data_IF_020604443859
#
_entry.id   IF_020604443859
#
_cell.length_a   1.000
_cell.length_b   1.000
_cell.length_c   1.000
_cell.angle_alpha   90.00
_cell.angle_beta   90.00
_cell.angle_gamma   90.00
#
_symmetry.space_group_name_H-M   'P 1'
#
loop_
_entity.id
_entity.type
_entity.pdbx_description
1 polymer ?
#
# COMPACT_ATOMS: atom_id res chain seq x y z
N UNK A 1 43.80 -42.56 -26.46
CA UNK A 1 42.38 -42.07 -26.26
C UNK A 1 41.99 -41.23 -24.95
N UNK A 2 42.36 -39.90 -24.49
CA UNK A 2 42.38 -38.90 -23.44
C UNK A 2 41.03 -39.03 -22.65
N UNK A 3 40.76 -39.35 -21.52
CA UNK A 3 40.08 -38.22 -20.61
C UNK A 3 40.37 -37.26 -20.27
N UNK A 4 39.86 -36.12 -19.87
CA UNK A 4 39.72 -35.20 -18.82
C UNK A 4 39.12 -33.96 -18.96
N UNK A 5 37.73 -33.86 -18.33
CA UNK A 5 36.70 -33.34 -18.16
C UNK A 5 37.31 -31.33 -17.75
N UNK A 6 36.51 -30.55 -18.39
CA UNK A 6 36.31 -29.17 -18.21
C UNK A 6 34.92 -28.84 -17.93
N UNK A 7 35.15 -27.85 -16.57
CA UNK A 7 33.20 -27.24 -16.10
C UNK A 7 33.52 -26.26 -16.80
N UNK A 8 32.41 -26.19 -17.91
CA UNK A 8 31.94 -24.95 -18.31
C UNK A 8 31.05 -24.51 -17.27
N UNK A 9 30.68 -22.80 -17.08
CA UNK A 9 30.57 -22.01 -16.08
C UNK A 9 28.77 -21.83 -16.17
N UNK A 10 28.04 -22.51 -15.03
CA UNK A 10 26.71 -22.20 -14.66
C UNK A 10 26.03 -21.34 -15.58
N UNK A 11 25.66 -21.65 -16.63
CA UNK A 11 24.63 -20.40 -17.14
C UNK A 11 23.57 -20.09 -16.59
N UNK A 12 23.66 -18.93 -16.22
CA UNK A 12 22.26 -18.64 -15.18
C UNK A 12 21.10 -18.59 -15.87
N UNK A 13 20.30 -19.88 -16.57
CA UNK A 13 18.97 -19.26 -16.33
C UNK A 13 18.29 -18.70 -15.18
N UNK A 14 17.38 -17.36 -15.82
CA UNK A 14 16.14 -16.77 -15.46
C UNK A 14 15.61 -17.88 -15.24
N UNK A 15 15.25 -19.06 -14.43
CA UNK A 15 13.63 -19.48 -14.54
C UNK A 15 12.99 -18.09 -14.43
N UNK A 16 12.58 -17.40 -16.30
CA UNK A 16 10.99 -17.59 -16.34
C UNK A 16 10.42 -18.86 -15.77
N UNK A 17 9.84 -18.22 -14.02
CA UNK A 17 8.68 -18.50 -13.83
C UNK A 17 7.68 -17.46 -14.26
N UNK A 18 7.15 -18.27 -15.33
CA UNK A 18 6.35 -17.38 -15.99
C UNK A 18 5.12 -16.98 -15.11
N UNK A 19 4.96 -16.51 -13.79
CA UNK A 19 4.56 -16.05 -12.89
C UNK A 19 2.76 -15.94 -13.98
N UNK A 20 2.31 -16.85 -14.40
CA UNK A 20 0.71 -16.55 -14.17
C UNK A 20 0.36 -16.34 -12.92
N UNK A 21 0.59 -15.14 -12.95
CA UNK A 21 0.00 -14.03 -12.12
C UNK A 21 -1.43 -13.83 -12.63
N UNK A 22 -2.42 -14.62 -12.74
CA UNK A 22 -3.18 -14.26 -13.07
C UNK A 22 -4.23 -12.86 -12.22
N UNK A 23 -4.33 -12.07 -13.05
CA UNK A 23 -4.61 -10.58 -12.55
C UNK A 23 -5.71 -10.50 -11.36
N UNK A 24 -5.66 -11.79 -10.58
CA UNK A 24 -6.53 -11.94 -9.74
C UNK A 24 -6.32 -10.59 -8.84
N UNK A 25 -7.43 -9.68 -8.32
CA UNK A 25 -6.77 -8.69 -7.14
C UNK A 25 -6.01 -8.19 -6.72
N UNK A 26 -5.13 -7.20 -6.88
CA UNK A 26 -4.14 -6.32 -6.52
C UNK A 26 -4.05 -5.85 -4.66
N UNK A 27 -3.99 -6.74 -4.02
CA UNK A 27 -3.62 -6.10 -2.83
C UNK A 27 -2.50 -5.86 -1.92
N UNK A 28 -2.63 -4.82 -0.62
CA UNK A 28 -1.88 -4.13 -0.19
C UNK A 28 -2.13 -4.01 0.98
N UNK A 29 -1.07 -4.10 1.97
CA UNK A 29 -1.62 -4.35 3.50
C UNK A 29 -2.96 -3.23 3.84
N UNK A 30 -2.95 -2.29 3.00
CA UNK A 30 -3.98 -0.77 3.92
C UNK A 30 -4.69 -0.52 2.41
N UNK A 31 -4.42 -1.58 1.24
CA UNK A 31 -5.68 -0.87 0.38
C UNK A 31 -5.58 -2.15 -0.71
N UNK A 32 -6.83 -2.21 -1.68
CA UNK A 32 -7.39 -2.95 -2.47
C UNK A 32 -7.62 -2.36 -3.66
N UNK A 33 -7.41 -3.28 -4.53
CA UNK A 33 -8.11 -2.72 -6.21
C UNK A 33 -9.63 -2.15 -5.84
N UNK A 34 -10.10 -1.38 -6.53
CA UNK A 34 -11.74 -1.92 -6.40
C UNK A 34 -12.33 -2.65 -7.57
N UNK A 35 -11.80 -2.47 -8.80
CA UNK A 35 -12.17 -3.50 -9.25
C UNK A 35 -11.03 -4.59 -9.51
N UNK A 36 -11.76 -5.48 -11.04
CA UNK A 36 -10.63 -6.16 -11.76
C UNK A 36 -9.81 -4.74 -12.41
N UNK A 37 -9.24 -4.03 -12.46
CA UNK A 37 -8.97 -2.66 -13.30
C UNK A 37 -7.30 -3.44 -12.78
N UNK A 38 -6.43 -3.01 -13.38
CA UNK A 38 -5.36 -2.45 -13.07
C UNK A 38 -4.48 -1.41 -12.58
N UNK A 39 -3.83 -0.78 -11.34
CA UNK A 39 -4.09 0.62 -10.47
C UNK A 39 -2.91 1.36 -11.12
N UNK A 40 -3.05 2.21 -12.00
CA UNK A 40 -1.93 2.39 -13.52
C UNK A 40 -1.19 3.61 -12.75
N UNK A 41 -1.88 4.49 -11.62
CA UNK A 41 -1.07 5.35 -10.41
C UNK A 41 -0.64 5.41 -8.99
N UNK A 42 0.42 5.69 -8.92
CA UNK A 42 0.86 5.12 -7.62
C UNK A 42 1.66 6.12 -7.34
N UNK A 43 2.17 6.51 -5.57
CA UNK A 43 2.87 6.85 -5.44
C UNK A 43 4.37 6.58 -5.62
N UNK A 44 5.04 7.38 -6.00
CA UNK A 44 6.24 6.71 -6.20
C UNK A 44 7.20 6.32 -5.27
N UNK A 45 6.73 7.33 -3.52
CA UNK A 45 7.23 7.13 -2.60
C UNK A 45 6.57 6.36 -1.34
N UNK A 46 7.40 5.25 -0.66
CA UNK A 46 6.23 4.20 0.14
C UNK A 46 6.55 5.11 1.35
N UNK A 47 5.16 5.15 2.10
CA UNK A 47 4.85 6.00 3.57
C UNK A 47 3.92 4.93 4.57
N UNK A 48 4.39 5.58 5.84
CA UNK A 48 3.88 4.65 6.94
C UNK A 48 3.12 5.95 7.55
N UNK A 49 1.85 5.34 7.85
CA UNK A 49 0.71 6.50 8.25
C UNK A 49 0.60 7.00 9.96
N UNK A 50 1.68 5.98 10.84
CA UNK A 50 1.88 5.80 12.15
C UNK A 50 3.15 5.65 12.41
N UNK A 51 3.30 5.63 14.67
CA UNK A 51 4.60 5.16 14.22
C UNK A 51 4.67 3.38 14.67
N UNK A 52 3.62 2.75 15.16
CA UNK A 52 3.78 1.63 15.43
C UNK A 52 4.14 0.76 14.62
N UNK A 53 5.09 -0.14 15.52
CA UNK A 53 6.04 -0.60 14.60
C UNK A 53 5.06 -1.93 14.34
N UNK A 54 4.04 -2.71 14.36
CA UNK A 54 3.66 -3.20 13.62
C UNK A 54 3.30 -2.90 11.96
N UNK A 55 2.90 -1.55 11.87
CA UNK A 55 2.81 -0.93 10.62
C UNK A 55 3.85 -0.83 9.81
N UNK A 56 3.68 -1.19 8.70
CA UNK A 56 4.51 -1.23 7.60
C UNK A 56 4.63 0.21 6.71
N UNK A 57 5.89 0.31 6.18
CA UNK A 57 5.77 1.24 5.22
C UNK A 57 4.93 0.67 3.56
N UNK A 58 3.91 1.37 3.17
CA UNK A 58 3.82 0.87 1.55
C UNK A 58 3.78 1.98 0.59
N UNK A 59 3.56 1.37 -0.58
CA UNK A 59 3.17 2.61 -1.45
C UNK A 59 1.40 2.67 -1.70
N UNK A 60 1.21 3.67 -2.11
CA UNK A 60 -0.48 4.07 -2.10
C UNK A 60 -0.37 4.28 -3.57
N UNK A 61 -1.58 3.74 -3.90
CA UNK A 61 -2.21 3.90 -5.02
C UNK A 61 -3.52 5.24 -5.13
N UNK A 62 -3.01 5.65 -6.36
CA UNK A 62 -3.74 7.24 -6.39
C UNK A 62 -5.19 6.59 -7.25
N UNK A 63 -5.22 6.19 -8.21
CA UNK A 63 -6.36 5.45 -8.42
C UNK A 63 -7.05 4.13 -8.24
N UNK A 64 -8.60 3.96 -8.32
CA UNK A 64 -9.10 2.74 -9.11
C UNK A 64 -8.84 1.28 -7.65
N UNK A 65 -9.13 2.41 -6.29
CA UNK A 65 -8.55 1.54 -5.04
C UNK A 65 -9.25 1.66 -3.61
N UNK A 66 -9.72 1.03 -3.10
CA UNK A 66 -10.16 1.14 -1.44
C UNK A 66 -8.86 1.10 -0.58
N UNK A 67 -9.09 2.46 -0.11
CA UNK A 67 -7.79 2.44 1.33
C UNK A 67 -8.64 2.37 2.73
N UNK A 68 -7.99 1.50 3.22
CA UNK A 68 -8.05 0.99 4.53
C UNK A 68 -7.14 2.31 5.47
N UNK A 69 -7.29 3.17 6.23
CA UNK A 69 -6.64 3.66 7.14
C UNK A 69 -6.68 3.26 8.31
N UNK A 70 -5.23 2.90 8.95
CA UNK A 70 -5.32 1.99 10.06
C UNK A 70 -6.27 3.29 11.12
N UNK A 71 -6.47 2.34 12.77
CA UNK A 71 -6.68 3.20 13.74
C UNK A 71 -6.10 4.18 14.17
N UNK A 72 -4.91 3.77 14.37
CA UNK A 72 -3.86 4.63 15.04
C UNK A 72 -2.94 5.50 13.91
N UNK A 73 -3.74 5.38 12.79
CA UNK A 73 -3.00 6.69 11.76
C UNK A 73 -2.96 8.41 12.27
N UNK A 74 -2.04 9.29 11.81
CA UNK A 74 -2.07 10.38 12.35
C UNK A 74 -1.23 11.15 11.27
N UNK A 75 -1.14 10.57 9.97
CA UNK A 75 -0.07 11.24 8.76
C UNK A 75 -0.98 10.52 7.75
N UNK A 76 -0.73 11.89 6.43
CA UNK A 76 -1.90 10.85 5.12
C UNK A 76 -0.80 10.69 3.82
N UNK A 77 -1.55 9.51 3.05
CA UNK A 77 -0.50 9.41 2.38
C UNK A 77 -0.59 9.75 1.32
N UNK A 78 -1.31 10.72 0.95
CA UNK A 78 -1.27 11.60 -0.54
C UNK A 78 -0.30 13.05 -0.06
N UNK A 79 -0.36 13.26 1.22
CA UNK A 79 -0.18 14.96 0.98
C UNK A 79 0.63 14.95 3.02
N UNK A 80 1.67 16.25 2.80
CA UNK A 80 2.36 16.19 4.14
C UNK A 80 1.74 17.31 4.65
N UNK A 81 0.29 17.95 4.50
CA UNK A 81 -0.50 19.23 5.31
C UNK A 81 -0.65 18.22 6.02
N UNK A 82 -1.34 16.90 6.48
CA UNK A 82 -2.32 16.34 7.61
C UNK A 82 -0.69 15.47 8.63
N UNK A 83 0.74 15.73 8.56
CA UNK A 83 1.30 15.29 9.14
C UNK A 83 2.33 16.00 9.96
N UNK A 84 2.35 17.58 9.79
CA UNK A 84 2.93 18.59 10.47
C UNK A 84 2.01 19.06 11.72
N UNK A 85 1.06 18.17 11.82
CA UNK A 85 -0.20 18.14 13.26
C UNK A 85 1.13 18.38 14.32
N UNK A 86 2.31 17.70 13.83
CA UNK A 86 3.04 17.64 15.41
C UNK A 86 2.79 16.36 16.60
N UNK A 87 1.82 15.90 16.10
CA UNK A 87 0.80 15.36 16.86
C UNK A 87 1.15 13.38 16.57
N UNK A 88 1.18 12.69 17.62
CA UNK A 88 1.33 11.16 17.20
C UNK A 88 -0.25 10.74 17.25
N UNK A 89 -0.75 11.49 18.17
CA UNK A 89 -2.43 10.87 18.58
C UNK A 89 -3.01 10.03 17.22
N UNK A 90 -3.73 9.36 17.45
CA UNK A 90 -4.44 8.94 16.49
C UNK A 90 -5.62 9.72 16.09
N UNK A 91 -5.52 10.30 14.93
CA UNK A 91 -6.38 11.31 13.93
C UNK A 91 -7.90 10.36 13.13
N UNK A 92 -7.99 8.85 13.02
CA UNK A 92 -8.02 8.58 12.07
C UNK A 92 -9.39 9.29 11.04
N UNK A 93 -10.22 9.60 12.10
CA UNK A 93 -11.97 10.27 11.76
C UNK A 93 -11.17 11.61 10.92
N UNK A 94 -10.44 12.32 11.47
CA UNK A 94 -9.69 13.47 10.66
C UNK A 94 -9.15 13.28 9.19
N UNK A 95 -8.62 12.03 9.54
CA UNK A 95 -7.86 11.53 8.32
C UNK A 95 -8.30 11.20 7.12
N UNK A 96 -9.21 10.97 7.68
CA UNK A 96 -10.43 9.90 6.73
C UNK A 96 -11.62 11.41 6.03
N UNK A 97 -12.03 11.91 7.14
CA UNK A 97 -12.61 13.35 6.47
C UNK A 97 -11.54 13.94 5.41
N UNK A 98 -10.55 14.39 5.87
CA UNK A 98 -9.47 15.22 5.06
C UNK A 98 -9.04 14.31 3.89
N UNK A 99 -8.97 13.18 3.65
CA UNK A 99 -8.92 12.38 2.67
C UNK A 99 -10.11 12.46 1.81
N UNK A 100 -11.28 12.06 2.05
CA UNK A 100 -12.50 12.37 1.24
C UNK A 100 -12.78 14.11 0.92
N UNK A 101 -12.27 14.80 1.45
CA UNK A 101 -12.38 16.51 1.28
C UNK A 101 -11.45 16.69 0.06
N UNK A 102 -10.18 16.64 0.44
CA UNK A 102 -8.78 16.80 -0.04
C UNK A 102 -8.67 16.54 -1.76
N UNK A 103 -8.80 15.08 -1.54
CA UNK A 103 -7.94 13.99 -2.62
C UNK A 103 -9.10 13.41 -3.39
N UNK A 104 -10.10 13.30 -3.20
CA UNK A 104 -11.66 12.14 -3.69
C UNK A 104 -12.18 13.23 -4.18
N UNK A 105 -12.48 14.85 -3.74
CA UNK A 105 -13.10 15.80 -4.71
C UNK A 105 -12.25 16.10 -6.05
N UNK A 106 -11.09 15.64 -6.56
CA UNK A 106 -10.78 15.90 -7.71
C UNK A 106 -10.35 14.52 -8.20
N UNK A 107 -11.56 14.18 -9.08
CA UNK A 107 -11.40 12.77 -9.54
C UNK A 107 -10.36 12.44 -10.79
N UNK A 108 -9.58 13.64 -11.33
CA UNK A 108 -8.65 13.13 -12.36
C UNK A 108 -7.58 13.11 -11.51
N UNK A 109 -7.34 13.54 -10.63
CA UNK A 109 -5.91 12.83 -9.81
C UNK A 109 -6.09 11.77 -9.32
N UNK A 110 -7.09 11.17 -8.55
CA UNK A 110 -7.30 10.48 -7.78
C UNK A 110 -9.06 9.56 -7.97
N UNK A 111 -8.92 9.06 -9.58
CA UNK A 111 -9.70 8.31 -10.14
C UNK A 111 -10.30 7.15 -9.33
N UNK A 112 -11.56 6.90 -8.79
CA UNK A 112 -12.13 5.69 -8.36
C UNK A 112 -11.49 5.17 -6.91
N UNK A 113 -10.61 6.34 -6.52
CA UNK A 113 -10.23 6.12 -5.15
C UNK A 113 -11.54 6.12 -4.23
N UNK A 114 -11.34 5.13 -3.18
CA UNK A 114 -12.60 5.46 -1.92
C UNK A 114 -11.78 5.08 -0.60
N UNK A 115 -12.16 5.40 0.17
CA UNK A 115 -10.91 5.73 1.50
C UNK A 115 -12.35 5.10 2.43
N UNK A 116 -11.78 3.92 3.44
CA UNK A 116 -12.69 3.48 4.55
C UNK A 116 -11.56 3.17 6.10
N UNK A 117 -12.53 3.51 6.95
CA UNK A 117 -12.07 3.08 8.27
C UNK A 117 -11.24 2.09 8.64
N UNK A 118 -10.28 1.17 8.62
CA UNK A 118 -9.30 0.48 9.33
C UNK A 118 -10.32 0.00 10.60
N UNK A 119 -10.48 -0.87 10.45
CA UNK A 119 -11.33 -1.59 11.89
C UNK A 119 -10.52 -1.20 12.80
N UNK A 120 -10.54 -1.05 14.34
CA UNK A 120 -9.92 -0.59 15.64
C UNK A 120 -9.95 -2.49 16.13
N UNK A 121 -9.19 -3.38 15.76
CA UNK A 121 -8.85 -4.21 16.41
C UNK A 121 -7.81 -3.93 17.90
N UNK A 122 -8.18 -3.52 18.87
CA UNK A 122 -7.70 -3.44 19.81
C UNK A 122 -7.27 -4.76 20.59
N UNK A 123 -5.99 -5.06 20.01
CA UNK A 123 -6.12 -6.23 20.71
C UNK A 123 -6.55 -6.65 22.05
N UNK A 124 -7.96 -7.34 22.01
CA UNK A 124 -8.58 -8.14 23.14
C UNK A 124 -7.70 -8.30 24.30
N UNK A 125 -7.73 -6.86 25.78
CA UNK A 125 -6.92 -6.92 26.65
C UNK A 125 -7.37 -8.67 27.39
N UNK A 126 -6.26 -9.63 27.81
CA UNK A 126 -6.84 -10.43 28.55
C UNK A 126 -7.01 -9.84 30.32
N UNK A 127 -8.39 -10.50 30.63
CA UNK A 127 -8.94 -10.10 31.86
C UNK A 127 -8.11 -10.60 32.86
#
# INVERSE_FOLDING_TARGET
MTNTASPTPSEFQPTETTLEHGYYGLYGHYWKASRDVSLTKWLAKNKKLCACDDHQSTQWPMDQAVITIPPCAYKCPYCPKFDTLGTTDPQVVKLCAHTERDHKINPYEFPGLTVTLGRVTKARAPK
#
